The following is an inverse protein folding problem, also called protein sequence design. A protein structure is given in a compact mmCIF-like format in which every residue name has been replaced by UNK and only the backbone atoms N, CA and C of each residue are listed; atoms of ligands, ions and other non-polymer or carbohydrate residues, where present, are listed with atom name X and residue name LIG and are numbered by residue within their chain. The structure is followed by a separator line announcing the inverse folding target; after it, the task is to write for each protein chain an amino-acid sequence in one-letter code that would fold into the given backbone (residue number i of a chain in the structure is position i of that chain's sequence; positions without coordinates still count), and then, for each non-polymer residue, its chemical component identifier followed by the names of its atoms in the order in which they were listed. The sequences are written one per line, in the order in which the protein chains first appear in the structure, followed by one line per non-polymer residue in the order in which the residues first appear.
data_IF_717509244706
#
_entry.id   IF_717509244706
#
_cell.length_a   1.000
_cell.length_b   1.000
_cell.length_c   1.000
_cell.angle_alpha   90.00
_cell.angle_beta   90.00
_cell.angle_gamma   90.00
#
_symmetry.space_group_name_H-M   'P 1'
#
loop_
_entity.id
_entity.type
_entity.pdbx_description
1 polymer ?
#
# COMPACT_ATOMS: atom_id res chain seq x y z
N UNK A 1 -9.60 10.89 -30.54
CA UNK A 1 -10.04 9.61 -29.60
C UNK A 1 -9.49 8.46 -29.79
N UNK A 2 -8.43 8.23 -30.98
CA UNK A 2 -7.55 6.75 -31.46
C UNK A 2 -6.41 6.73 -30.28
N UNK A 3 -5.95 7.85 -29.27
CA UNK A 3 -4.98 7.88 -28.72
C UNK A 3 -5.41 6.98 -27.79
N UNK A 4 -6.88 7.19 -27.15
CA UNK A 4 -6.86 6.38 -25.78
C UNK A 4 -7.55 5.15 -25.82
N UNK A 5 -8.01 4.83 -27.18
CA UNK A 5 -8.45 3.32 -27.56
C UNK A 5 -7.32 2.11 -28.06
N UNK A 6 -6.23 3.24 -28.27
CA UNK A 6 -4.80 2.25 -28.50
C UNK A 6 -4.40 2.15 -27.16
N UNK A 7 -4.61 2.95 -26.26
CA UNK A 7 -4.14 3.34 -24.43
C UNK A 7 -4.93 1.86 -24.54
N UNK A 8 -5.63 1.77 -24.10
CA UNK A 8 -6.63 0.82 -23.66
C UNK A 8 -7.01 -0.28 -24.21
N UNK A 9 -6.46 -0.57 -25.51
CA UNK A 9 -5.87 -1.86 -26.23
C UNK A 9 -4.54 -2.38 -25.80
N UNK A 10 -3.64 -1.48 -25.47
CA UNK A 10 -2.34 -1.87 -24.89
C UNK A 10 -2.39 -2.19 -23.23
N UNK A 11 -3.37 -1.35 -22.78
CA UNK A 11 -3.49 -1.72 -21.29
C UNK A 11 -4.02 -2.85 -21.00
N UNK A 12 -5.00 -3.59 -21.74
CA UNK A 12 -5.68 -4.71 -21.61
C UNK A 12 -4.62 -6.26 -22.38
N UNK A 13 -3.85 -5.56 -23.68
CA UNK A 13 -3.12 -6.89 -24.00
C UNK A 13 -1.81 -6.74 -22.89
N UNK A 14 -1.17 -5.72 -22.80
CA UNK A 14 -0.15 -5.85 -21.08
C UNK A 14 -0.68 -6.26 -20.33
N UNK A 15 -2.22 -6.71 -20.03
CA UNK A 15 -2.28 -6.88 -18.75
C UNK A 15 -2.46 -6.58 -17.63
N UNK A 16 -2.10 -4.86 -18.09
CA UNK A 16 -1.27 -3.76 -16.94
C UNK A 16 -1.80 -3.80 -15.43
N UNK A 17 -3.16 -4.06 -15.40
CA UNK A 17 -3.51 -4.23 -14.14
C UNK A 17 -3.46 -5.47 -13.49
N UNK A 18 -2.72 -6.24 -13.55
CA UNK A 18 -1.82 -7.43 -12.67
C UNK A 18 -0.43 -6.89 -12.61
N UNK A 19 0.27 -5.53 -12.98
CA UNK A 19 1.36 -5.52 -12.51
C UNK A 19 1.54 -4.84 -11.08
N UNK A 20 -0.14 -4.20 -10.81
CA UNK A 20 0.10 -3.87 -9.56
C UNK A 20 0.56 -4.78 -8.20
N UNK A 21 2.05 -4.67 -7.75
CA UNK A 21 2.61 -5.42 -6.77
C UNK A 21 2.67 -4.60 -5.69
N UNK A 22 1.29 -4.79 -5.31
CA UNK A 22 0.76 -4.52 -3.97
C UNK A 22 1.96 -4.63 -2.66
N UNK A 23 2.05 -3.55 -1.57
CA UNK A 23 2.80 -3.78 -0.97
C UNK A 23 2.58 -4.63 0.65
N UNK A 24 2.98 -5.49 0.76
CA UNK A 24 2.98 -6.06 2.54
C UNK A 24 2.95 -5.69 3.33
N UNK A 25 2.07 -5.48 4.36
CA UNK A 25 2.22 -4.58 5.71
C UNK A 25 3.83 -5.16 6.20
N UNK A 26 4.71 -4.67 7.72
CA UNK A 26 5.71 -4.59 7.55
C UNK A 26 5.82 -5.96 8.93
N UNK A 27 4.41 -5.90 9.44
CA UNK A 27 4.24 -6.89 10.62
C UNK A 27 4.18 -8.52 10.00
N UNK A 28 3.44 -8.54 8.64
CA UNK A 28 3.49 -9.84 8.28
C UNK A 28 4.51 -10.18 7.27
N UNK A 29 5.47 -9.42 7.22
CA UNK A 29 6.61 -9.97 6.65
C UNK A 29 7.58 -10.21 7.61
N UNK A 30 7.45 -9.98 9.21
CA UNK A 30 8.05 -10.13 10.39
C UNK A 30 7.62 -11.46 10.77
N UNK A 31 6.31 -11.80 11.02
CA UNK A 31 6.47 -12.85 11.20
C UNK A 31 6.84 -14.27 10.42
N UNK A 32 7.21 -13.78 9.44
CA UNK A 32 8.06 -14.83 7.96
C UNK A 32 9.40 -14.97 8.24
N UNK A 33 10.19 -14.09 9.03
CA UNK A 33 11.55 -14.01 8.78
C UNK A 33 12.01 -14.67 9.70
N UNK A 34 11.61 -15.65 10.48
CA UNK A 34 12.33 -16.87 11.00
C UNK A 34 12.42 -18.10 10.07
N UNK A 35 11.51 -17.80 8.88
CA UNK A 35 11.33 -18.76 7.63
C UNK A 35 12.54 -18.38 6.74
N UNK A 36 13.21 -17.04 6.78
CA UNK A 36 14.11 -16.65 5.80
C UNK A 36 15.46 -17.28 6.15
N UNK A 37 15.40 -17.26 7.78
CA UNK A 37 16.78 -17.63 8.43
C UNK A 37 17.09 -19.25 8.11
N UNK A 38 15.82 -20.04 8.18
CA UNK A 38 15.58 -21.79 8.11
C UNK A 38 16.18 -21.86 6.58
N UNK A 39 15.46 -21.25 5.15
CA UNK A 39 16.22 -21.71 4.04
C UNK A 39 17.46 -20.70 3.87
N UNK A 40 18.26 -19.66 4.59
CA UNK A 40 19.14 -18.93 4.80
C UNK A 40 19.03 -17.99 3.63
N UNK A 41 18.27 -16.98 2.69
CA UNK A 41 18.61 -16.36 2.33
C UNK A 41 19.28 -15.43 2.60
N UNK A 42 20.22 -14.79 2.52
CA UNK A 42 21.32 -13.72 2.99
C UNK A 42 21.54 -12.79 1.33
N UNK A 43 20.43 -11.85 1.80
CA UNK A 43 20.80 -10.66 0.82
C UNK A 43 20.82 -9.41 0.92
N UNK A 44 21.61 -8.48 1.73
CA UNK A 44 22.25 -7.13 1.96
C UNK A 44 21.20 -6.33 1.86
N UNK A 45 20.57 -6.20 0.10
CA UNK A 45 20.05 -5.01 -0.27
C UNK A 45 18.22 -5.49 -0.05
N UNK A 46 17.88 -6.41 0.45
CA UNK A 46 16.60 -7.22 1.34
C UNK A 46 17.02 -6.33 2.76
N UNK A 47 17.74 -6.81 3.20
CA UNK A 47 18.26 -6.08 5.01
C UNK A 47 18.30 -4.69 5.04
N UNK A 48 18.82 -4.06 4.18
CA UNK A 48 18.77 -2.64 3.77
C UNK A 48 17.16 -2.03 3.40
N UNK A 49 16.88 -2.54 2.58
CA UNK A 49 15.46 -2.54 2.31
C UNK A 49 14.03 -3.00 3.06
N UNK A 50 14.25 -3.50 4.14
CA UNK A 50 13.33 -3.63 5.29
C UNK A 50 13.44 -2.73 6.23
N UNK A 51 14.97 -2.34 6.75
CA UNK A 51 15.44 -1.64 7.64
C UNK A 51 15.02 -0.12 7.20
N UNK A 52 15.15 0.43 5.78
CA UNK A 52 14.56 1.36 5.27
C UNK A 52 12.97 1.60 5.56
N UNK A 53 12.38 0.23 5.21
CA UNK A 53 10.69 0.28 5.19
C UNK A 53 10.24 0.42 6.90
N UNK A 54 11.23 -0.39 7.79
CA UNK A 54 11.06 -0.51 9.19
C UNK A 54 11.10 1.38 9.58
N UNK A 55 12.22 2.01 9.53
CA UNK A 55 13.35 3.12 10.25
C UNK A 55 12.76 4.44 9.31
N UNK A 56 12.37 4.17 8.55
CA UNK A 56 12.87 5.32 7.48
C UNK A 56 11.07 5.59 7.10
N UNK A 57 10.61 4.84 6.76
CA UNK A 57 9.36 4.56 6.25
C UNK A 57 7.78 3.83 6.70
N UNK A 58 8.45 3.86 8.35
CA UNK A 58 7.57 3.38 9.62
C UNK A 58 6.64 2.61 9.01
N UNK A 59 7.00 1.61 7.97
CA UNK A 59 5.20 0.79 7.72
C UNK A 59 4.58 1.18 6.74
N UNK A 60 4.78 2.43 6.11
CA UNK A 60 4.07 2.96 5.28
C UNK A 60 4.73 2.94 3.63
N UNK A 61 4.39 2.22 3.05
CA UNK A 61 5.08 1.58 1.45
C UNK A 61 5.08 3.27 0.73
N UNK A 62 4.38 4.66 1.09
CA UNK A 62 4.61 5.76 0.27
C UNK A 62 5.82 6.45 0.54
N UNK A 63 5.99 6.37 1.52
CA UNK A 63 7.52 7.08 2.17
C UNK A 63 9.00 6.39 1.02
N UNK A 64 8.40 5.30 1.44
CA UNK A 64 9.59 4.78 -0.33
C UNK A 64 9.73 5.33 -1.62
N UNK A 65 8.63 5.72 -1.85
CA UNK A 65 9.19 6.27 -2.72
C UNK A 65 10.29 7.96 -2.96
N UNK A 66 10.13 8.40 -1.47
CA UNK A 66 10.90 9.49 -1.30
C UNK A 66 12.50 8.98 -0.67
N UNK A 67 12.35 7.89 -0.29
CA UNK A 67 13.18 7.51 0.67
C UNK A 67 14.47 6.63 -0.43
N UNK A 68 15.84 7.24 -0.66
CA UNK A 68 16.85 7.05 -1.08
C UNK A 68 17.21 5.44 -0.63
N UNK A 69 17.85 4.45 -1.58
CA UNK A 69 18.64 3.92 -1.13
C UNK A 69 19.98 3.96 -1.11
N UNK A 70 20.43 4.84 -0.72
CA UNK A 70 21.85 5.73 -0.71
C UNK A 70 21.81 6.85 -1.55
N UNK A 71 23.29 7.29 -1.48
CA UNK A 71 24.08 8.42 -2.18
C UNK A 71 23.97 8.23 -3.31
N UNK A 72 23.34 9.41 -4.30
CA UNK A 72 22.90 9.28 -5.42
C UNK A 72 22.01 8.05 -6.62
N UNK A 73 21.59 7.15 -5.27
CA UNK A 73 20.75 5.91 -5.70
C UNK A 73 19.29 6.16 -5.77
N UNK A 74 18.73 5.49 -6.91
CA UNK A 74 17.33 5.68 -6.65
C UNK A 74 16.46 5.17 -5.43
N UNK A 75 15.27 5.83 -5.18
CA UNK A 75 14.28 5.47 -4.31
C UNK A 75 14.01 4.05 -3.80
N UNK A 76 14.05 3.24 -2.71
CA UNK A 76 13.82 2.48 -2.23
C UNK A 76 12.43 1.31 -2.97
N UNK A 77 11.11 2.44 -3.65
CA UNK A 77 10.12 2.61 -4.80
C UNK A 77 10.86 1.56 -5.93
N UNK A 78 11.65 2.36 -6.71
CA UNK A 78 12.01 1.67 -7.98
C UNK A 78 13.19 0.41 -7.60
N UNK A 79 13.74 0.13 -7.07
CA UNK A 79 14.71 -0.47 -5.95
C UNK A 79 13.86 -1.91 -6.03
N UNK A 80 12.97 -2.13 -5.60
CA UNK A 80 12.06 -3.22 -5.41
C UNK A 80 10.88 -3.13 -6.96
N UNK A 81 10.95 -2.34 -7.47
CA UNK A 81 10.09 -2.49 -8.54
C UNK A 81 11.13 -3.12 -9.34
N UNK A 82 12.45 -3.16 -9.46
CA UNK A 82 13.44 -3.13 -10.38
C UNK A 82 13.57 -4.94 -10.06
N UNK A 83 13.70 -5.21 -9.09
CA UNK A 83 14.47 -6.27 -8.23
C UNK A 83 12.96 -7.37 -8.25
N UNK A 84 12.04 -7.16 -8.00
CA UNK A 84 10.39 -8.31 -8.17
C UNK A 84 10.53 -8.56 -9.59
N UNK A 85 10.93 -7.40 -10.53
CA UNK A 85 10.57 -7.20 -11.90
C UNK A 85 11.24 -8.91 -13.20
N UNK A 86 12.71 -8.63 -12.09
CA UNK A 86 13.63 -9.88 -12.32
C UNK A 86 13.20 -11.03 -11.88
N UNK A 87 12.61 -11.31 -10.55
CA UNK A 87 12.07 -12.39 -9.59
C UNK A 87 11.21 -12.84 -11.00
N UNK A 88 10.18 -12.12 -10.53
CA UNK A 88 8.85 -13.04 -11.21
C UNK A 88 9.47 -13.28 -12.80
N UNK A 89 10.36 -12.31 -13.54
CA UNK A 89 10.58 -13.40 -14.68
C UNK A 89 10.71 -14.60 -14.80
N UNK A 90 11.94 -14.88 -13.99
CA UNK A 90 12.62 -16.37 -13.39
C UNK A 90 11.68 -17.56 -13.00
N UNK A 91 10.43 -16.87 -12.40
CA UNK A 91 9.20 -17.48 -11.58
C UNK A 91 8.10 -18.00 -12.85
N UNK A 92 8.21 -16.76 -13.86
CA UNK A 92 6.99 -17.41 -14.96
C UNK A 92 7.80 -18.23 -15.96
N UNK A 93 9.12 -18.54 -15.74
CA UNK A 93 10.51 -19.62 -16.53
C UNK A 93 9.99 -20.56 -15.84
N UNK A 94 10.32 -20.43 -14.69
CA UNK A 94 10.55 -21.92 -13.54
C UNK A 94 8.84 -22.99 -13.05
N UNK A 95 8.36 -21.10 -13.62
CA UNK A 95 6.96 -21.71 -12.85
C UNK A 95 6.94 -22.66 -11.03
N UNK A 96 7.28 -22.47 -10.02
CA UNK A 96 7.22 -23.26 -8.73
C UNK A 96 6.57 -22.82 -7.96
N UNK A 97 6.44 -24.32 -7.48
CA UNK A 97 5.32 -23.95 -6.26
C UNK A 97 5.46 -23.06 -5.40
N UNK A 98 5.18 -22.00 -4.58
CA UNK A 98 4.80 -20.61 -4.01
C UNK A 98 4.39 -21.20 -2.35
N UNK A 99 4.27 -22.59 -2.07
CA UNK A 99 3.28 -22.49 -0.73
C UNK A 99 3.71 -24.41 -0.43
N UNK A 100 4.26 -24.45 0.48
CA UNK A 100 4.55 -25.72 0.59
C UNK A 100 4.32 -26.04 2.67
N UNK A 101 3.50 -27.22 2.48
CA UNK A 101 3.05 -27.47 4.33
C UNK A 101 2.47 -25.87 4.54
N UNK A 102 1.85 -25.33 4.03
CA UNK A 102 1.12 -23.67 4.45
C UNK A 102 2.26 -22.81 4.37
N UNK A 103 3.30 -23.30 4.22
CA UNK A 103 4.81 -22.05 4.13
C UNK A 103 4.80 -21.45 2.95
N UNK A 104 5.06 -20.42 3.15
CA UNK A 104 5.85 -20.20 1.75
C UNK A 104 6.84 -20.66 1.66
N UNK A 105 7.38 -21.10 -0.07
CA UNK A 105 8.90 -21.96 -0.68
C UNK A 105 9.62 -20.71 -0.33
N UNK A 106 10.64 -21.12 -0.65
CA UNK A 106 12.09 -20.38 -0.77
C UNK A 106 12.20 -18.85 -2.16
N UNK A 107 11.95 -19.80 -3.12
CA UNK A 107 11.23 -18.23 -3.45
C UNK A 107 10.22 -17.30 -3.25
N UNK A 108 8.86 -17.94 -2.82
CA UNK A 108 7.97 -17.44 -2.83
C UNK A 108 8.59 -16.42 -1.09
N UNK A 109 9.63 -16.51 -0.10
CA UNK A 109 10.24 -15.93 0.50
C UNK A 109 10.85 -14.67 -0.19
N UNK A 110 11.70 -15.09 -1.28
CA UNK A 110 12.24 -13.74 -1.39
C UNK A 110 11.18 -12.89 -2.70
N UNK A 111 10.09 -13.21 -3.04
CA UNK A 111 9.23 -12.06 -3.26
C UNK A 111 8.83 -11.19 -1.91
N UNK A 112 8.41 -12.18 -0.66
CA UNK A 112 8.11 -11.90 0.36
C UNK A 112 8.84 -10.56 0.81
N UNK A 113 9.63 -11.18 0.98
CA UNK A 113 10.93 -9.77 1.72
C UNK A 113 11.00 -8.77 1.07
N UNK A 114 10.79 -8.49 -0.54
CA UNK A 114 10.47 -7.32 -1.10
C UNK A 114 9.35 -6.98 -1.20
N UNK A 115 8.50 -7.56 0.03
CA UNK A 115 7.36 -6.86 0.68
C UNK A 115 6.38 -7.10 -0.55
N UNK A 116 6.67 -8.04 -1.21
CA UNK A 116 5.37 -8.43 -2.03
C UNK A 116 4.76 -9.85 -1.95
N UNK A 117 3.62 -10.53 -2.34
CA UNK A 117 3.22 -12.02 -2.84
C UNK A 117 2.08 -11.69 -3.84
N UNK A 118 2.05 -13.13 -4.46
CA UNK A 118 0.61 -12.70 -5.68
C UNK A 118 -0.53 -13.23 -4.73
N UNK A 119 -0.27 -13.75 -3.57
CA UNK A 119 -0.99 -14.02 -2.92
C UNK A 119 -1.16 -13.71 -1.34
N UNK A 120 -1.01 -12.27 -1.35
CA UNK A 120 -1.01 -11.54 -0.14
C UNK A 120 -2.54 -11.73 0.68
N UNK A 121 -3.65 -11.83 0.02
CA UNK A 121 -4.34 -12.34 1.27
C UNK A 121 -4.61 -13.58 1.78
N UNK A 122 -3.89 -14.65 1.48
CA UNK A 122 -3.32 -15.91 1.78
C UNK A 122 -2.36 -15.79 2.87
N UNK A 123 -1.16 -14.63 2.84
CA UNK A 123 -0.54 -14.05 4.24
C UNK A 123 -0.91 -13.71 4.87
N UNK A 124 -1.73 -12.49 4.78
CA UNK A 124 -2.04 -11.54 5.59
C UNK A 124 -3.12 -12.75 6.61
N UNK A 125 -4.25 -13.44 6.51
CA UNK A 125 -4.70 -14.46 7.27
C UNK A 125 -4.49 -15.66 7.76
N UNK A 126 -3.12 -15.91 7.59
CA UNK A 126 -2.13 -17.23 8.15
C UNK A 126 -1.49 -16.36 8.88
N UNK A 127 -1.20 -15.47 9.79
CA UNK A 127 -0.05 -14.35 10.34
C UNK A 127 0.18 -15.29 11.50
N UNK A 128 -0.77 -15.35 12.17
CA UNK A 128 -0.89 -15.77 13.79
C UNK A 128 -0.51 -17.53 13.42
N UNK A 129 -1.33 -17.98 12.83
CA UNK A 129 -0.43 -19.47 12.28
C UNK A 129 1.01 -19.31 12.02
N UNK A 130 1.74 -18.69 11.11
CA UNK A 130 3.10 -18.50 11.13
C UNK A 130 4.35 -18.29 12.33
N UNK A 131 3.16 -17.19 12.68
CA UNK A 131 3.86 -16.93 14.46
C UNK A 131 3.72 -18.00 15.43
N UNK A 132 2.41 -19.02 15.23
CA UNK A 132 2.49 -20.41 16.38
C UNK A 132 3.21 -21.28 15.46
N UNK A 133 3.43 -21.24 14.47
CA UNK A 133 4.46 -22.34 13.89
C UNK A 133 6.32 -22.03 14.27
N UNK A 134 6.56 -21.21 13.86
CA UNK A 134 7.90 -20.22 13.50
C UNK A 134 8.40 -19.54 14.96
N UNK A 135 7.31 -19.75 16.20
CA UNK A 135 7.97 -19.05 17.49
C UNK A 135 7.82 -17.54 17.54
N UNK A 136 7.20 -17.23 16.51
CA UNK A 136 7.53 -15.85 16.65
C UNK A 136 6.44 -14.51 17.54
N UNK A 137 5.89 -15.34 17.71
CA UNK A 137 4.11 -14.72 19.09
C UNK A 137 5.08 -13.65 19.83
N UNK A 138 4.93 -12.85 20.01
CA UNK A 138 4.66 -11.68 20.89
C UNK A 138 3.46 -12.17 21.28
N UNK A 139 3.10 -12.28 22.47
CA UNK A 139 1.69 -12.91 23.10
C UNK A 139 0.76 -11.40 23.04
N UNK A 140 -0.63 -11.27 23.26
CA UNK A 140 -1.62 -10.13 23.66
C UNK A 140 -1.59 -9.65 22.22
N UNK A 141 -3.19 -9.26 22.01
CA UNK A 141 -4.25 -9.10 23.08
C UNK A 141 -5.37 -9.65 21.15
N UNK A 142 -6.19 -10.16 21.55
CA UNK A 142 -7.66 -10.00 21.21
C UNK A 142 -8.40 -8.57 20.28
N UNK A 143 -7.71 -8.15 19.24
CA UNK A 143 -9.16 -7.47 18.18
C UNK A 143 -9.83 -7.77 17.13
N UNK A 144 -10.67 -7.94 17.29
CA UNK A 144 -12.13 -8.05 16.51
C UNK A 144 -12.22 -7.09 15.34
N UNK A 145 -11.86 -7.29 14.49
CA UNK A 145 -11.88 -6.31 12.77
C UNK A 145 -13.02 -6.73 12.31
N UNK A 146 -14.12 -6.42 12.40
CA UNK A 146 -15.17 -6.52 11.28
C UNK A 146 -14.87 -6.30 10.08
N UNK A 147 -15.10 -6.66 9.12
CA UNK A 147 -15.09 -6.79 7.85
C UNK A 147 -16.63 -5.31 7.46
N UNK A 148 -16.47 -4.06 7.16
CA UNK A 148 -17.13 -3.38 6.48
C UNK A 148 -17.58 -3.00 5.00
N UNK A 149 -18.04 -3.86 4.46
CA UNK A 149 -17.83 -4.24 3.08
C UNK A 149 -18.64 -2.64 2.54
N UNK A 150 -18.63 -2.76 1.07
CA UNK A 150 -18.67 -1.37 0.49
C UNK A 150 -19.85 -1.39 -0.01
N UNK A 151 -20.68 -0.03 0.25
CA UNK A 151 -22.10 -0.32 -0.35
C UNK A 151 -22.19 1.41 -0.60
N UNK A 152 -22.54 1.44 -2.29
CA UNK A 152 -22.86 2.81 -3.12
C UNK A 152 -23.68 2.70 -2.87
N UNK A 153 -24.98 3.62 -2.72
CA UNK A 153 -26.13 3.94 -3.54
C UNK A 153 -26.86 5.37 -3.29
N UNK A 154 -27.24 5.66 -4.55
CA UNK A 154 -28.14 7.24 -4.77
C UNK A 154 -29.34 7.22 -4.83
N UNK A 155 -30.43 7.95 -3.70
CA UNK A 155 -30.96 8.66 -4.48
C UNK A 155 -31.83 9.84 -3.55
N UNK A 156 -32.59 10.93 -4.05
CA UNK A 156 -33.10 11.96 -3.34
C UNK A 156 -34.44 11.74 -2.83
N UNK A 157 -35.08 12.47 -2.48
CA UNK A 157 -36.30 13.40 -2.05
C UNK A 157 -37.37 13.94 -1.28
N UNK A 158 -37.39 15.41 -0.68
CA UNK A 158 -38.16 15.66 -0.64
C UNK A 158 -39.10 16.12 1.04
N UNK A 159 -39.58 16.75 1.73
CA UNK A 159 -40.36 17.58 2.29
C UNK A 159 -40.82 17.16 3.75
N UNK A 160 -40.83 18.10 4.98
CA UNK A 160 -41.96 19.36 4.55
C UNK A 160 -41.65 20.01 5.97
N UNK A 161 -41.97 21.22 5.85
CA UNK A 161 -42.43 22.52 7.35
C UNK A 161 -41.49 22.47 8.08
N UNK A 162 -41.09 24.39 8.19
CA UNK A 162 -41.98 25.21 8.04
C UNK A 162 -42.05 26.10 9.11
N UNK A 163 -41.79 27.23 9.17
CA UNK A 163 -42.33 28.66 9.56
C UNK A 163 -41.32 29.96 9.68
N UNK A 164 -42.49 30.79 8.90
CA UNK A 164 -42.55 32.32 9.35
C UNK A 164 -41.18 33.31 8.45
N UNK A 165 -41.52 33.69 7.75
CA UNK A 165 -41.66 34.98 7.09
C UNK A 165 -42.08 36.07 7.44
N UNK A 166 -41.16 36.65 8.47
CA UNK A 166 -41.10 38.54 8.41
C UNK A 166 -40.11 39.47 7.31
N UNK A 167 -41.07 40.04 6.60
CA UNK A 167 -39.71 41.43 6.31
C UNK A 167 -40.29 42.71 7.06
N UNK A 168 -39.26 43.19 7.05
CA UNK A 168 -39.39 44.51 6.79
C UNK A 168 -37.98 45.45 6.44
N UNK A 169 -37.19 45.98 5.49
CA UNK A 169 -36.44 47.08 5.37
C UNK A 169 -36.55 47.97 6.26
N UNK A 170 -34.98 48.51 6.53
CA UNK A 170 -34.68 49.73 6.95
C UNK A 170 -33.47 49.91 6.86
N UNK A 171 -33.07 50.92 6.26
CA UNK A 171 -31.22 51.29 5.55
C UNK A 171 -30.69 51.78 6.93
N UNK A 172 -29.34 51.57 7.31
CA UNK A 172 -28.38 52.35 8.00
C UNK A 172 -27.29 51.36 7.81
N UNK A 173 -25.99 52.56 7.06
CA UNK A 173 -24.88 51.66 6.65
C UNK A 173 -24.01 51.74 8.02
N UNK A 174 -23.04 50.81 7.85
CA UNK A 174 -21.93 51.44 8.45
C UNK A 174 -20.70 50.49 8.03
N UNK A 175 -19.62 51.18 7.19
CA UNK A 175 -18.22 50.68 6.53
C UNK A 175 -17.51 50.27 7.47
N UNK A 176 -16.94 49.28 7.09
CA UNK A 176 -15.42 48.68 7.59
C UNK A 176 -14.63 47.52 6.35
N UNK A 177 -14.30 48.19 5.32
CA UNK A 177 -13.37 47.67 4.66
C UNK A 177 -12.25 47.23 5.01
N UNK A 178 -11.84 45.84 5.41
CA UNK A 178 -10.21 45.60 5.66
C UNK A 178 -9.57 44.25 5.44
N UNK A 179 -9.48 43.21 4.23
CA UNK A 179 -8.21 42.29 3.92
C UNK A 179 -7.85 42.76 2.65
N UNK A 180 -6.56 41.96 2.14
CA UNK A 180 -5.49 42.30 2.82
C UNK A 180 -4.21 43.04 2.20
N UNK A 181 -2.86 43.43 2.58
CA UNK A 181 -2.19 44.34 1.92
C UNK A 181 -0.65 43.32 1.81
N UNK A 182 -0.52 42.63 0.35
CA UNK A 182 0.40 42.20 -0.68
C UNK A 182 1.96 42.70 -0.02
N UNK A 183 2.97 42.56 0.29
CA UNK A 183 4.02 43.41 0.57
C UNK A 183 5.28 42.81 -0.40
N UNK A 184 5.36 43.82 -1.40
CA UNK A 184 6.26 43.43 -2.41
C UNK A 184 7.73 43.87 -1.89
N UNK A 185 9.22 43.39 -2.62
CA UNK A 185 10.31 43.35 -2.85
C UNK A 185 10.48 44.84 -2.53
N UNK A 186 11.72 45.77 -1.80
CA UNK A 186 12.84 46.19 -2.56
C UNK A 186 13.44 45.36 -1.89
#
# INVERSE_FOLDING_TARGET
MAVFEDFLKKYELKNMSKENRSYLPIAHIDALIPLKEKFKIVSKEIDNFLEAYRNKAKGDYKNLRTVASGDDKPTWDIVRNTELKKLLKVMEEESPDLWKDDLPTKEHMELILWAYSPDATKIKKNVSAYESKLGTGKKDEDEDMEEEDEKEDKKKSKKDKGSKRKSSTSDSGSEDEGSPKKKSKE
#
